data_IF_313411850557
#
_entry.id   IF_313411850557
#
_cell.length_a   1.000
_cell.length_b   1.000
_cell.length_c   1.000
_cell.angle_alpha   90.00
_cell.angle_beta   90.00
_cell.angle_gamma   90.00
#
_symmetry.space_group_name_H-M   'P 1'
#
loop_
_entity.id
_entity.type
_entity.pdbx_description
1 polymer ?
#
# COMPACT_ATOMS: atom_id res chain seq x y z
N UNK A 1 20.14 -0.14 23.13
CA UNK A 1 20.01 -1.63 22.86
C UNK A 1 18.95 -2.47 22.20
N UNK A 2 18.91 -2.55 21.13
CA UNK A 2 18.28 -3.60 20.19
C UNK A 2 17.91 -4.82 21.01
N UNK A 3 15.97 -4.93 20.93
CA UNK A 3 15.53 -6.07 21.39
C UNK A 3 15.57 -6.89 20.87
N UNK A 4 16.17 -7.64 19.25
CA UNK A 4 16.00 -8.30 18.65
C UNK A 4 17.96 -9.26 18.62
N UNK A 5 18.47 -8.39 18.84
CA UNK A 5 20.27 -8.63 18.89
C UNK A 5 20.99 -8.03 20.47
N UNK A 6 20.49 -7.77 20.98
CA UNK A 6 20.93 -7.15 22.42
C UNK A 6 22.23 -6.32 22.77
N UNK A 7 22.30 -5.87 21.17
CA UNK A 7 23.18 -4.81 20.80
C UNK A 7 23.21 -3.49 21.15
N UNK A 8 24.07 -2.54 22.02
CA UNK A 8 23.73 -0.86 21.93
C UNK A 8 24.68 -0.29 20.88
N UNK A 9 25.17 -0.87 19.64
CA UNK A 9 26.30 -0.10 19.26
C UNK A 9 25.03 -0.08 17.82
N UNK A 10 24.93 1.32 17.12
CA UNK A 10 24.41 1.81 16.81
C UNK A 10 25.21 2.41 14.59
N UNK A 11 25.25 2.12 14.50
CA UNK A 11 25.36 3.06 13.13
C UNK A 11 24.62 3.74 12.42
N UNK A 12 24.31 5.55 13.10
CA UNK A 12 23.28 6.15 12.32
C UNK A 12 22.85 6.39 10.99
N UNK A 13 24.16 6.26 10.26
CA UNK A 13 24.38 6.58 9.00
C UNK A 13 23.54 5.14 8.00
N UNK A 14 23.80 4.16 8.65
CA UNK A 14 23.57 2.86 7.87
C UNK A 14 22.35 1.83 8.21
N UNK A 15 22.64 1.71 9.78
CA UNK A 15 21.77 1.13 10.95
C UNK A 15 21.37 1.24 12.26
N UNK A 16 20.91 2.48 11.91
CA UNK A 16 20.45 2.97 13.10
C UNK A 16 19.42 2.36 14.24
N UNK A 17 19.17 2.48 15.29
CA UNK A 17 18.52 2.55 16.75
C UNK A 17 17.02 3.28 16.06
N UNK A 18 15.74 2.21 15.99
CA UNK A 18 14.43 2.74 15.57
C UNK A 18 13.49 2.88 16.56
N UNK A 19 12.31 3.35 16.73
CA UNK A 19 11.35 3.45 17.31
C UNK A 19 10.17 3.21 16.28
N UNK A 20 10.01 2.13 16.20
CA UNK A 20 9.65 1.42 15.06
C UNK A 20 7.37 1.11 15.01
N UNK A 21 7.42 0.82 16.27
CA UNK A 21 5.90 0.74 17.41
C UNK A 21 5.91 1.30 18.66
N UNK A 22 4.78 1.19 18.39
CA UNK A 22 4.20 2.13 19.99
C UNK A 22 5.11 1.47 20.79
N UNK A 23 5.67 0.63 21.05
CA UNK A 23 6.77 -0.07 22.33
C UNK A 23 7.13 1.21 23.10
N UNK A 24 7.46 1.37 23.97
CA UNK A 24 8.77 2.30 24.92
C UNK A 24 9.74 1.67 25.68
N UNK A 25 11.03 2.50 26.20
CA UNK A 25 11.31 1.59 27.14
C UNK A 25 12.99 0.98 25.98
N UNK A 26 13.36 -0.03 26.93
CA UNK A 26 14.35 -1.02 26.33
C UNK A 26 13.58 -1.97 25.11
N UNK A 27 12.03 -2.38 25.20
CA UNK A 27 11.64 -3.21 24.29
C UNK A 27 10.91 -2.19 23.10
N UNK A 28 11.18 -1.08 23.14
CA UNK A 28 11.29 0.48 21.58
C UNK A 28 11.90 -0.38 20.65
N UNK A 29 13.33 0.24 21.21
CA UNK A 29 14.14 0.25 20.52
C UNK A 29 15.14 -1.79 19.57
N UNK A 30 15.26 -0.95 17.99
CA UNK A 30 15.70 -1.93 17.38
C UNK A 30 16.58 -1.46 16.31
N UNK A 31 17.09 -2.03 16.18
CA UNK A 31 18.03 -1.68 14.67
C UNK A 31 17.36 -1.57 13.23
N UNK A 32 17.69 -1.15 12.62
CA UNK A 32 16.92 -1.18 11.08
C UNK A 32 17.00 -2.54 10.35
N UNK A 33 18.41 -3.43 10.50
CA UNK A 33 19.01 -4.34 9.89
C UNK A 33 17.93 -5.66 10.42
N UNK A 34 18.41 -5.34 11.70
CA UNK A 34 17.12 -6.15 12.86
C UNK A 34 16.06 -7.06 12.51
N UNK A 35 15.18 -5.15 12.22
CA UNK A 35 13.75 -5.52 11.83
C UNK A 35 13.43 -5.51 10.14
N UNK A 36 14.40 -5.11 9.48
CA UNK A 36 14.36 -5.53 7.99
C UNK A 36 14.56 -7.38 7.76
N UNK A 37 15.61 -7.99 8.35
CA UNK A 37 15.93 -9.53 8.38
C UNK A 37 14.23 -10.23 9.45
N UNK A 38 13.75 -9.52 10.27
CA UNK A 38 13.14 -10.22 10.41
C UNK A 38 11.54 -10.30 9.81
N UNK A 39 11.19 -8.76 9.16
CA UNK A 39 10.04 -8.68 8.45
C UNK A 39 10.47 -9.46 6.95
N UNK A 40 11.80 -9.71 6.83
CA UNK A 40 12.01 -10.29 5.77
C UNK A 40 11.78 -12.17 5.98
N UNK A 41 12.14 -12.40 7.09
CA UNK A 41 11.07 -13.85 7.06
C UNK A 41 9.71 -14.18 7.20
N UNK A 42 9.26 -13.37 7.75
CA UNK A 42 7.64 -13.14 7.51
C UNK A 42 7.01 -12.98 6.13
N UNK A 43 7.75 -12.42 5.20
CA UNK A 43 7.41 -12.17 3.41
C UNK A 43 7.47 -13.08 3.15
N UNK A 44 6.49 -13.57 2.26
CA UNK A 44 6.06 -14.61 1.29
C UNK A 44 6.45 -13.56 -0.66
N UNK A 45 7.44 -13.58 -1.23
CA UNK A 45 6.78 -12.74 -2.50
C UNK A 45 5.99 -13.43 -3.40
N UNK A 46 5.02 -13.60 -3.83
CA UNK A 46 4.19 -14.12 -4.90
C UNK A 46 4.88 -13.25 -6.06
N UNK A 47 4.56 -14.18 -7.10
CA UNK A 47 5.01 -13.93 -8.58
C UNK A 47 5.06 -12.73 -8.93
N UNK A 48 6.03 -12.09 -9.49
CA UNK A 48 6.06 -10.78 -10.40
C UNK A 48 5.15 -11.20 -11.90
N UNK A 49 4.04 -10.89 -11.83
CA UNK A 49 3.29 -10.82 -13.26
C UNK A 49 3.73 -9.58 -14.32
N UNK A 50 4.86 -8.87 -13.81
CA UNK A 50 5.56 -8.56 -15.20
C UNK A 50 6.52 -7.38 -14.14
N UNK A 51 7.32 -6.76 -14.79
CA UNK A 51 8.51 -6.04 -14.58
C UNK A 51 7.98 -4.57 -13.76
N UNK A 52 6.71 -3.99 -13.72
CA UNK A 52 5.58 -2.81 -13.33
C UNK A 52 4.99 -3.62 -12.00
N UNK A 53 4.58 -5.04 -11.70
CA UNK A 53 3.91 -5.09 -10.57
C UNK A 53 4.84 -5.96 -9.86
N UNK A 54 5.03 -5.68 -8.43
CA UNK A 54 5.45 -6.60 -7.25
C UNK A 54 4.37 -6.72 -6.18
N UNK A 55 3.77 -7.94 -6.23
CA UNK A 55 3.15 -8.46 -5.40
C UNK A 55 4.04 -9.00 -3.84
N UNK A 56 3.47 -8.19 -2.48
CA UNK A 56 3.99 -8.90 -1.48
C UNK A 56 2.73 -9.33 -0.47
N UNK A 57 3.31 -10.41 0.08
CA UNK A 57 2.20 -11.26 1.11
C UNK A 57 2.63 -10.94 2.44
N UNK A 58 2.27 -10.91 3.49
CA UNK A 58 2.76 -10.39 5.15
C UNK A 58 1.71 -11.23 6.17
N UNK A 59 2.21 -12.29 6.67
CA UNK A 59 1.41 -12.90 7.76
C UNK A 59 0.84 -11.60 8.62
N UNK A 60 1.86 -10.84 8.93
CA UNK A 60 2.11 -10.13 10.23
C UNK A 60 3.02 -8.52 9.79
N UNK A 61 2.76 -7.87 9.47
CA UNK A 61 3.16 -6.57 9.57
C UNK A 61 3.35 -5.65 10.53
N UNK A 62 3.21 -6.28 11.53
CA UNK A 62 2.83 -5.25 12.58
C UNK A 62 4.38 -6.17 13.93
N UNK A 63 3.69 -5.41 15.43
CA UNK A 63 4.47 -5.64 16.19
C UNK A 63 4.29 -6.14 16.85
N UNK A 64 5.02 -7.66 17.41
CA UNK A 64 4.25 -8.97 18.26
C UNK A 64 4.50 -8.48 19.62
N UNK A 65 4.23 -7.26 19.86
CA UNK A 65 4.05 -7.31 21.46
C UNK A 65 2.99 -5.87 21.26
N UNK A 66 3.28 -4.76 20.96
CA UNK A 66 1.84 -3.94 20.77
C UNK A 66 0.91 -3.85 19.62
N UNK A 67 1.03 -5.15 18.99
CA UNK A 67 0.32 -5.42 17.82
C UNK A 67 -0.04 -3.54 16.70
N UNK A 68 0.71 -2.50 17.16
CA UNK A 68 1.10 -1.38 15.76
C UNK A 68 1.64 -1.93 14.83
N UNK A 69 1.67 -1.56 13.31
CA UNK A 69 1.55 -1.87 12.66
C UNK A 69 2.85 -1.21 12.36
N UNK A 70 3.83 -1.55 11.42
CA UNK A 70 5.38 -1.24 10.99
C UNK A 70 5.08 0.21 9.93
N UNK A 71 5.50 1.20 10.15
CA UNK A 71 5.84 2.00 8.88
C UNK A 71 6.50 1.40 7.92
N UNK A 72 5.74 1.74 6.77
CA UNK A 72 6.43 1.26 5.06
C UNK A 72 8.20 2.04 5.05
N UNK A 73 8.03 3.21 5.79
CA UNK A 73 8.59 4.29 5.63
C UNK A 73 9.07 5.31 6.65
N UNK A 74 10.39 5.56 7.50
CA UNK A 74 10.39 6.13 8.38
C UNK A 74 11.91 7.16 8.23
N UNK A 75 11.84 8.27 8.89
CA UNK A 75 12.96 9.22 9.17
C UNK A 75 13.99 9.00 10.21
N UNK A 76 15.02 8.96 10.16
CA UNK A 76 15.82 9.04 11.20
C UNK A 76 16.32 10.02 12.15
N UNK A 77 16.98 10.75 12.94
CA UNK A 77 17.04 12.06 13.85
C UNK A 77 17.41 12.47 12.60
N UNK A 78 18.69 12.13 11.92
CA UNK A 78 19.20 13.15 10.60
C UNK A 78 18.33 13.24 9.54
N UNK A 79 17.24 13.12 8.84
CA UNK A 79 16.48 13.42 8.07
C UNK A 79 16.57 12.27 7.39
N UNK A 80 17.37 10.92 7.32
CA UNK A 80 17.71 10.56 6.20
C UNK A 80 16.08 9.46 6.16
N UNK A 81 16.07 8.84 5.62
CA UNK A 81 14.98 8.01 5.01
C UNK A 81 15.17 6.66 4.94
N UNK A 82 14.84 5.94 5.91
CA UNK A 82 14.85 4.18 5.67
C UNK A 82 13.61 3.79 5.35
N UNK A 83 13.71 2.49 4.53
CA UNK A 83 12.58 2.10 3.69
C UNK A 83 12.60 0.41 4.22
N UNK A 84 11.57 0.06 5.45
CA UNK A 84 11.47 -1.21 5.63
C UNK A 84 10.71 -2.28 4.50
N UNK A 85 9.88 -1.63 3.75
CA UNK A 85 9.67 -2.66 2.33
C UNK A 85 10.87 -2.23 1.18
N UNK A 86 11.58 -3.20 0.92
CA UNK A 86 12.11 -2.59 -0.50
C UNK A 86 11.36 -3.01 -1.44
N UNK A 87 11.28 -1.49 -2.33
CA UNK A 87 10.79 -1.47 -3.22
C UNK A 87 11.86 -1.50 -4.09
N UNK A 88 11.46 -2.17 -5.40
CA UNK A 88 12.71 -2.43 -6.25
C UNK A 88 13.33 -1.40 -6.93
N UNK A 89 12.93 0.30 -6.75
CA UNK A 89 13.53 1.32 -6.59
C UNK A 89 14.89 1.17 -5.93
N UNK A 90 15.71 1.09 -6.70
CA UNK A 90 17.14 1.10 -6.25
C UNK A 90 17.99 0.11 -5.79
N UNK A 91 17.96 -0.71 -7.53
CA UNK A 91 19.29 -1.48 -7.54
C UNK A 91 19.93 -0.96 -8.98
N UNK A 92 20.44 0.16 -8.50
CA UNK A 92 21.81 0.16 -9.32
C UNK A 92 21.25 1.40 -10.64
N UNK A 93 19.97 1.49 -10.81
CA UNK A 93 20.14 2.42 -12.07
C UNK A 93 18.68 3.37 -11.91
N UNK A 94 18.72 4.59 -12.70
CA UNK A 94 18.18 5.54 -12.58
C UNK A 94 16.70 5.74 -12.96
N UNK A 95 15.94 4.65 -12.37
CA UNK A 95 14.41 4.58 -12.46
C UNK A 95 13.60 4.78 -11.26
N UNK A 96 13.37 6.31 -11.37
CA UNK A 96 13.11 6.85 -10.02
C UNK A 96 11.56 7.43 -10.85
N UNK A 97 10.73 6.81 -11.22
CA UNK A 97 9.59 6.69 -12.21
C UNK A 97 8.92 6.57 -11.19
N UNK A 98 7.04 7.49 -11.17
CA UNK A 98 5.94 7.74 -10.35
C UNK A 98 5.50 6.07 -10.19
N UNK A 99 5.07 6.03 -8.53
CA UNK A 99 5.00 4.35 -8.57
C UNK A 99 3.47 4.28 -7.42
N UNK A 100 2.80 3.85 -7.24
CA UNK A 100 1.70 3.74 -6.20
C UNK A 100 1.39 2.39 -5.54
N UNK A 101 0.97 1.82 -4.06
CA UNK A 101 1.57 1.28 -3.18
C UNK A 101 -0.19 1.12 -2.78
N UNK A 102 -0.74 -0.08 -3.54
CA UNK A 102 -1.96 -0.42 -3.17
C UNK A 102 -1.78 -1.72 -2.20
N UNK A 103 -2.40 -1.27 -0.96
CA UNK A 103 -2.08 -1.96 0.32
C UNK A 103 -3.77 -2.75 0.91
N UNK A 104 -3.99 -4.32 0.68
CA UNK A 104 -5.12 -4.68 1.21
C UNK A 104 -5.50 -4.59 2.91
N UNK A 105 -6.68 -3.81 2.93
CA UNK A 105 -7.20 -3.67 4.42
C UNK A 105 -7.66 -4.99 4.87
N UNK A 106 -6.95 -5.86 5.59
CA UNK A 106 -7.41 -7.24 6.01
C UNK A 106 -9.32 -7.01 6.87
N UNK A 107 -9.89 -7.73 6.89
CA UNK A 107 -11.54 -7.14 7.18
C UNK A 107 -11.12 -8.00 8.65
N UNK A 108 -10.42 -8.85 8.99
CA UNK A 108 -10.00 -9.81 10.50
C UNK A 108 -8.31 -9.71 10.77
N UNK A 109 -8.19 -10.42 12.29
CA UNK A 109 -6.78 -9.99 12.51
C UNK A 109 -5.88 -11.00 11.85
N UNK A 110 -7.08 -12.50 11.39
CA UNK A 110 -6.04 -13.66 10.82
C UNK A 110 -5.37 -13.46 9.39
N UNK A 111 -5.82 -12.51 8.77
CA UNK A 111 -5.97 -12.19 7.21
C UNK A 111 -4.67 -11.56 7.04
N UNK A 112 -3.84 -11.74 6.21
CA UNK A 112 -2.76 -11.27 5.77
C UNK A 112 -3.26 -10.38 4.63
N UNK A 113 -1.71 -9.30 5.13
CA UNK A 113 -2.06 -8.26 4.40
C UNK A 113 -1.35 -8.34 2.78
N UNK A 114 -1.66 -7.89 1.92
CA UNK A 114 -0.88 -8.12 0.64
C UNK A 114 -0.83 -6.58 -0.13
N UNK A 115 0.19 -6.67 -0.24
CA UNK A 115 1.07 -4.82 -0.99
C UNK A 115 1.16 -5.15 -2.48
N UNK A 116 0.62 -4.54 -3.65
CA UNK A 116 1.07 -4.53 -4.81
C UNK A 116 1.86 -2.91 -4.79
N UNK A 117 2.99 -3.40 -5.14
CA UNK A 117 3.94 -2.01 -5.73
C UNK A 117 3.91 -2.17 -7.55
N UNK A 118 3.15 -0.84 -7.74
CA UNK A 118 3.08 -0.37 -9.29
C UNK A 118 3.45 0.53 -9.90
N UNK A 119 4.31 0.43 -10.74
CA UNK A 119 5.12 0.76 -11.49
C UNK A 119 4.87 1.67 -12.57
N UNK A 120 5.33 2.80 -12.72
CA UNK A 120 4.72 3.74 -14.06
C UNK A 120 6.53 3.70 -15.04
N UNK A 121 6.33 3.00 -15.95
CA UNK A 121 7.03 2.70 -17.01
C UNK A 121 7.71 4.47 -17.52
N UNK A 122 9.36 4.52 -18.11
CA UNK A 122 9.61 5.67 -18.69
C UNK A 122 8.96 6.15 -19.75
N UNK A 123 7.89 5.23 -20.52
CA UNK A 123 6.91 5.85 -21.73
C UNK A 123 5.77 6.81 -21.12
N UNK A 124 5.92 6.66 -19.63
CA UNK A 124 4.57 6.94 -18.92
C UNK A 124 3.30 6.92 -19.25
N UNK A 125 3.19 5.78 -20.33
CA UNK A 125 1.84 4.98 -20.41
C UNK A 125 1.53 3.99 -19.69
N UNK A 126 0.76 4.20 -18.44
CA UNK A 126 0.51 2.88 -17.48
C UNK A 126 -0.72 2.58 -17.42
N UNK A 127 -1.11 1.28 -17.35
CA UNK A 127 -2.60 0.77 -17.12
C UNK A 127 -2.33 -0.52 -16.39
N UNK A 128 -2.88 -0.59 -15.13
CA UNK A 128 -3.23 -2.08 -14.17
C UNK A 128 -4.25 -2.28 -14.48
N UNK A 129 -4.76 -3.37 -14.71
CA UNK A 129 -5.82 -3.77 -14.22
C UNK A 129 -6.10 -4.38 -12.82
N UNK A 130 -6.98 -4.43 -12.25
CA UNK A 130 -7.52 -5.02 -11.00
C UNK A 130 -8.51 -5.89 -10.79
N UNK A 131 -8.37 -7.04 -10.56
CA UNK A 131 -9.73 -8.28 -11.03
C UNK A 131 -9.20 -9.42 -10.55
N UNK A 132 -10.58 -10.62 -9.97
CA UNK A 132 -9.91 -11.86 -10.06
C UNK A 132 -9.65 -12.54 -11.12
N UNK A 133 -9.69 -12.23 -12.38
CA UNK A 133 -8.92 -12.68 -13.35
C UNK A 133 -7.39 -13.02 -13.61
N UNK A 134 -7.19 -13.67 -14.45
CA UNK A 134 -5.67 -14.19 -14.71
C UNK A 134 -5.16 -12.84 -15.23
N UNK A 135 -5.73 -12.74 -15.99
CA UNK A 135 -5.69 -11.14 -16.84
C UNK A 135 -5.21 -9.66 -16.22
N UNK A 136 -5.70 -9.74 -15.02
CA UNK A 136 -5.61 -8.68 -14.25
C UNK A 136 -4.01 -8.95 -13.33
N UNK A 137 -3.19 -7.74 -13.56
CA UNK A 137 -2.12 -7.26 -12.88
C UNK A 137 -2.04 -7.20 -11.62
N UNK A 138 -3.20 -6.98 -11.00
CA UNK A 138 -3.43 -6.98 -9.48
C UNK A 138 -4.56 -7.77 -9.27
N UNK A 139 -4.44 -9.07 -8.87
CA UNK A 139 -4.69 -10.21 -8.33
C UNK A 139 -5.70 -10.59 -7.43
N UNK A 140 -7.23 -10.46 -7.04
CA UNK A 140 -7.34 -9.82 -6.23
C UNK A 140 -8.55 -11.37 -5.81
N UNK A 141 -8.71 -12.11 -5.20
CA UNK A 141 -9.09 -13.84 -4.82
C UNK A 141 -10.27 -13.59 -3.97
N UNK A 142 -11.23 -12.74 -4.43
CA UNK A 142 -12.32 -12.86 -4.20
C UNK A 142 -13.92 -12.81 -5.16
N UNK A 143 -15.32 -13.62 -4.82
CA UNK A 143 -16.11 -14.14 -5.52
C UNK A 143 -16.55 -12.75 -6.17
N UNK A 144 -16.66 -12.00 -5.07
CA UNK A 144 -17.54 -10.48 -5.35
C UNK A 144 -16.73 -9.43 -6.28
N UNK A 145 -15.57 -9.99 -6.60
CA UNK A 145 -14.30 -9.24 -7.39
C UNK A 145 -14.80 -9.82 -8.95
N UNK A 146 -15.17 -8.37 -9.89
CA UNK A 146 -15.09 -8.86 -11.32
C UNK A 146 -13.54 -9.64 -11.93
N UNK A 147 -13.85 -10.44 -12.88
CA UNK A 147 -12.80 -10.63 -13.92
C UNK A 147 -11.42 -9.14 -14.02
N UNK A 148 -11.82 -8.55 -14.70
CA UNK A 148 -11.60 -7.50 -14.84
C UNK A 148 -12.43 -6.49 -13.99
N UNK A 149 -12.24 -5.38 -12.97
CA UNK A 149 -13.02 -4.80 -12.21
C UNK A 149 -12.89 -3.47 -12.22
N UNK A 150 -11.46 -2.81 -12.26
CA UNK A 150 -11.16 -1.37 -11.71
C UNK A 150 -9.73 -1.58 -12.62
N UNK A 151 -9.29 -0.46 -13.39
CA UNK A 151 -7.54 -0.66 -13.89
C UNK A 151 -7.95 1.50 -12.99
N UNK A 152 -6.01 1.17 -12.52
CA UNK A 152 -5.59 2.56 -12.35
C UNK A 152 -4.43 2.98 -13.53
N UNK A 153 -4.79 3.90 -13.87
CA UNK A 153 -4.23 4.65 -14.66
C UNK A 153 -3.49 6.30 -14.16
N UNK A 154 -2.13 5.84 -15.22
CA UNK A 154 -1.12 7.27 -14.40
C UNK A 154 -1.56 8.07 -15.57
N UNK A 155 -1.52 9.48 -15.16
CA UNK A 155 -1.02 10.17 -16.24
C UNK A 155 -0.09 11.46 -15.69
N UNK A 156 0.87 11.92 -16.56
CA UNK A 156 2.21 12.42 -16.35
C UNK A 156 1.21 14.11 -16.27
N UNK A 157 1.48 14.97 -14.88
CA UNK A 157 1.10 16.15 -14.64
C UNK A 157 0.06 16.02 -13.49
N UNK A 158 -0.73 14.92 -13.81
CA UNK A 158 -1.96 14.65 -13.12
C UNK A 158 -2.02 13.69 -12.06
N UNK A 159 -1.29 12.67 -12.38
CA UNK A 159 -0.89 11.63 -10.93
C UNK A 159 -2.01 10.13 -11.34
N UNK A 160 -2.37 9.50 -10.53
CA UNK A 160 -3.27 7.82 -11.08
C UNK A 160 -4.86 8.50 -10.35
N UNK A 161 -4.87 7.76 -11.52
CA UNK A 161 -6.67 7.69 -11.59
C UNK A 161 -7.24 6.22 -11.23
N UNK A 162 -8.18 5.79 -10.94
CA UNK A 162 -9.14 4.68 -10.43
C UNK A 162 -9.96 4.80 -11.25
N UNK A 163 -10.38 3.57 -12.19
CA UNK A 163 -11.54 3.88 -12.43
C UNK A 163 -12.07 2.41 -12.72
N UNK A 164 -13.58 2.70 -12.58
CA UNK A 164 -14.49 0.89 -12.81
C UNK A 164 -14.71 0.50 -13.93
N UNK A 165 -14.30 -0.34 -14.24
CA UNK A 165 -14.57 -1.55 -15.57
C UNK A 165 -15.86 -1.98 -16.04
N UNK A 166 -16.94 -1.26 -15.72
CA UNK A 166 -18.06 -1.77 -15.85
C UNK A 166 -18.44 -3.09 -14.56
N UNK A 167 -17.59 -2.63 -13.50
CA UNK A 167 -17.69 -3.89 -12.53
C UNK A 167 -19.01 -4.47 -12.21
N UNK A 168 -19.44 -5.68 -11.69
CA UNK A 168 -20.89 -6.17 -11.11
C UNK A 168 -21.17 -5.36 -9.74
N UNK A 169 -20.52 -5.39 -9.09
CA UNK A 169 -20.92 -4.55 -8.04
C UNK A 169 -20.45 -3.18 -7.55
N UNK A 170 -19.51 -2.52 -8.97
CA UNK A 170 -18.77 -0.79 -8.61
C UNK A 170 -17.79 -1.00 -7.54
N UNK A 171 -17.05 0.12 -7.57
CA UNK A 171 -16.16 0.57 -6.96
C UNK A 171 -16.36 1.90 -5.92
N UNK A 172 -15.74 1.57 -4.66
CA UNK A 172 -16.42 2.21 -3.80
C UNK A 172 -15.23 2.86 -3.14
N UNK A 173 -15.14 4.06 -3.17
CA UNK A 173 -13.82 5.11 -2.59
C UNK A 173 -14.56 5.57 -0.99
N UNK A 174 -13.84 5.32 -0.01
CA UNK A 174 -14.09 6.28 1.18
C UNK A 174 -13.75 7.74 1.14
N UNK A 175 -15.06 8.45 1.16
CA UNK A 175 -14.90 9.53 1.46
C UNK A 175 -14.24 10.54 2.52
N UNK A 176 -13.30 11.34 2.62
CA UNK A 176 -12.68 11.23 3.68
C UNK A 176 -12.64 13.31 3.60
N UNK A 177 -12.72 13.76 2.07
CA UNK A 177 -12.78 14.92 2.05
C UNK A 177 -14.47 15.38 1.40
N UNK A 178 -14.82 16.40 1.64
CA UNK A 178 -16.19 17.03 1.05
C UNK A 178 -16.47 16.81 -0.12
N UNK A 179 -17.39 16.11 -0.88
CA UNK A 179 -18.27 15.54 -2.03
C UNK A 179 -18.43 16.74 -2.57
N UNK A 180 -17.98 17.25 -3.58
CA UNK A 180 -18.41 18.69 -4.30
C UNK A 180 -19.97 17.83 -5.28
N UNK A 181 -21.15 18.17 -5.28
CA UNK A 181 -22.25 18.18 -5.12
C UNK A 181 -22.86 18.98 -7.14
N UNK A 182 -21.83 18.75 -7.83
CA UNK A 182 -22.64 19.56 -9.29
C UNK A 182 -24.37 19.37 -9.08
N UNK A 183 -24.47 20.89 -10.15
CA UNK A 183 -26.07 20.84 -10.26
C UNK A 183 -26.43 19.81 -11.38
N UNK A 184 -27.72 19.33 -11.74
CA UNK A 184 -28.07 18.93 -12.24
C UNK A 184 -27.22 17.10 -12.46
N UNK A 185 -26.17 16.81 -11.66
CA UNK A 185 -25.39 16.08 -11.43
C UNK A 185 -25.93 14.65 -10.30
N UNK A 186 -26.03 13.74 -10.46
CA UNK A 186 -26.72 12.46 -9.38
C UNK A 186 -25.46 12.09 -8.58
N UNK A 187 -24.85 12.37 -7.45
CA UNK A 187 -24.51 11.77 -6.55
C UNK A 187 -24.55 10.83 -6.15
N UNK A 188 -24.22 9.52 -6.42
CA UNK A 188 -24.63 8.26 -5.35
C UNK A 188 -23.56 8.52 -4.19
N UNK A 189 -23.93 7.84 -2.73
CA UNK A 189 -22.73 7.66 -1.87
C UNK A 189 -23.87 6.27 -0.71
N UNK A 190 -22.76 5.76 -0.37
CA UNK A 190 -23.20 4.51 0.71
C UNK A 190 -22.84 5.26 1.89
N UNK A 191 -23.73 4.93 2.77
CA UNK A 191 -24.14 5.21 3.99
C UNK A 191 -24.44 4.00 4.74
N UNK A 192 -23.32 2.95 5.22
CA UNK A 192 -23.47 1.75 5.93
C UNK A 192 -24.35 0.87 4.61
N UNK A 193 -25.08 0.48 4.92
CA UNK A 193 -26.05 -0.42 3.76
C UNK A 193 -26.89 0.46 2.93
N UNK A 194 -26.73 1.73 2.96
CA UNK A 194 -28.15 2.77 2.62
C UNK A 194 -26.98 3.31 1.35
N UNK A 195 -28.07 3.21 0.28
CA UNK A 195 -27.59 4.17 -1.12
C UNK A 195 -28.35 5.63 -0.67
N UNK A 196 -27.67 6.30 -1.32
CA UNK A 196 -28.45 7.78 -1.29
C UNK A 196 -27.70 8.65 -2.35
N UNK A 197 -29.15 8.46 -3.34
CA UNK A 197 -28.56 9.38 -4.12
C UNK A 197 -28.77 10.79 -4.15
N UNK A 198 -28.12 11.62 -4.48
CA UNK A 198 -28.58 13.26 -4.37
C UNK A 198 -28.29 13.72 -5.40
N UNK A 199 -29.11 14.70 -5.85
CA UNK A 199 -29.21 15.51 -7.52
C UNK A 199 -29.42 16.74 -6.64
N UNK A 200 -28.11 17.87 -6.88
CA UNK A 200 -28.88 19.13 -6.60
C UNK A 200 -29.19 20.02 -7.80
N UNK A 201 -30.41 20.78 -7.47
CA UNK A 201 -30.93 21.41 -9.26
C UNK A 201 -30.95 22.89 -8.57
N UNK A 202 -30.31 23.51 -10.00
CA UNK A 202 -30.68 24.84 -9.79
C UNK A 202 -32.01 25.18 -10.12
N UNK A 203 -32.63 26.44 -9.21
CA UNK A 203 -33.78 26.84 -9.16
C UNK A 203 -33.68 28.33 -10.21
#
# INVERSE_FOLDING_TARGET
>A
MCRFCWAGEESPATDPLILACKCRGSVGLIHYSCLKNWLSTQRCQRATITDQVTSFYWKKFECEICKASYPYLFKSKDNKLFKLIETPIGGGGEDTGPYILLESQPLDKNTSRMIHLLRVRADGLCEFNIGRGNEAEVRINDISVSRLHAAIRYKEGRGFFLDDLNSKFGTIALAKEPVSLPPNTPVTLQLGRTLLTLQAKEV
#
